data_IF_010452841194
#
_entry.id   IF_010452841194
#
_cell.length_a   1.000
_cell.length_b   1.000
_cell.length_c   1.000
_cell.angle_alpha   90.00
_cell.angle_beta   90.00
_cell.angle_gamma   90.00
#
_symmetry.space_group_name_H-M   'P 1'
#
loop_
_entity.id
_entity.type
_entity.pdbx_description
1 polymer ?
#
# COMPACT_ATOMS: atom_id res chain seq x y z
N UNK A 1 -41.94 -9.84 11.67
CA UNK A 1 -41.63 -9.91 10.34
C UNK A 1 -40.34 -9.95 10.15
N UNK A 2 -39.38 -10.65 9.64
CA UNK A 2 -37.93 -10.76 9.40
C UNK A 2 -37.52 -9.39 8.37
N UNK A 3 -36.54 -8.47 8.66
CA UNK A 3 -36.22 -7.55 7.26
C UNK A 3 -36.03 -8.39 6.43
N UNK A 4 -36.09 -8.17 4.89
CA UNK A 4 -35.50 -8.99 3.89
C UNK A 4 -34.02 -8.52 4.16
N UNK A 5 -33.54 -9.36 3.73
CA UNK A 5 -32.19 -9.83 4.09
C UNK A 5 -31.02 -9.73 2.06
N UNK A 6 -30.37 -8.49 1.91
CA UNK A 6 -29.58 -8.55 0.74
C UNK A 6 -29.29 -9.70 0.07
N UNK A 7 -29.67 -9.55 -1.04
CA UNK A 7 -29.01 -11.58 -2.27
C UNK A 7 -28.01 -11.34 -2.78
N UNK A 8 -27.05 -11.78 -1.72
CA UNK A 8 -25.69 -11.77 -1.42
C UNK A 8 -25.46 -13.04 -1.29
N UNK A 9 -24.65 -13.73 -2.30
CA UNK A 9 -24.60 -15.28 -2.73
C UNK A 9 -22.93 -15.58 -1.14
N UNK A 10 -23.43 -17.21 -0.81
CA UNK A 10 -22.40 -17.55 0.07
C UNK A 10 -21.00 -17.68 -0.98
N UNK A 11 -21.17 -18.43 -2.03
CA UNK A 11 -20.36 -18.81 -2.82
C UNK A 11 -20.96 -18.48 -4.53
N UNK A 12 -20.82 -17.72 -4.96
CA UNK A 12 -20.97 -17.61 -6.39
C UNK A 12 -20.09 -18.58 -7.42
N UNK A 13 -20.96 -18.86 -8.71
CA UNK A 13 -20.58 -19.70 -9.52
C UNK A 13 -20.41 -18.77 -10.65
N UNK A 14 -19.14 -18.16 -11.19
CA UNK A 14 -19.22 -17.42 -12.65
C UNK A 14 -18.22 -17.96 -13.77
N UNK A 15 -19.22 -18.29 -14.73
CA UNK A 15 -18.54 -19.34 -15.71
C UNK A 15 -17.51 -18.01 -16.61
N UNK A 16 -16.72 -18.10 -17.25
CA UNK A 16 -16.00 -17.34 -18.11
C UNK A 16 -15.97 -18.11 -19.40
N UNK A 17 -16.47 -17.00 -20.65
CA UNK A 17 -15.94 -16.90 -21.80
C UNK A 17 -15.30 -17.48 -22.13
N UNK A 18 -14.76 -18.54 -23.43
CA UNK A 18 -13.55 -19.06 -23.75
C UNK A 18 -12.66 -17.82 -24.10
N UNK A 19 -12.98 -16.49 -24.56
CA UNK A 19 -12.29 -15.22 -25.06
C UNK A 19 -12.55 -14.46 -24.53
N UNK A 20 -13.04 -14.58 -22.96
CA UNK A 20 -13.27 -13.48 -21.77
C UNK A 20 -11.61 -13.50 -21.08
N UNK A 21 -11.77 -12.40 -20.71
CA UNK A 21 -10.41 -11.97 -19.49
C UNK A 21 -11.24 -11.57 -18.22
N UNK A 22 -10.66 -11.94 -16.90
CA UNK A 22 -10.52 -11.55 -16.16
C UNK A 22 -10.01 -9.89 -15.50
N UNK A 23 -10.58 -9.21 -15.12
CA UNK A 23 -9.83 -8.24 -14.51
C UNK A 23 -10.10 -8.20 -12.85
N UNK A 24 -8.97 -8.47 -11.87
CA UNK A 24 -9.53 -8.61 -10.39
C UNK A 24 -9.24 -7.41 -9.94
N UNK A 25 -10.04 -6.33 -9.17
CA UNK A 25 -9.29 -5.34 -8.64
C UNK A 25 -10.04 -5.57 -6.97
N UNK A 26 -8.87 -5.06 -6.15
CA UNK A 26 -9.37 -5.13 -4.57
C UNK A 26 -9.26 -3.93 -3.79
N UNK A 27 -9.85 -3.85 -3.16
CA UNK A 27 -9.24 -2.42 -1.75
C UNK A 27 -8.62 -1.23 -2.54
N UNK A 28 -9.88 -0.61 -2.94
CA UNK A 28 -9.85 0.68 -3.60
C UNK A 28 -10.29 1.77 -2.43
N UNK A 29 -10.54 1.53 -1.46
CA UNK A 29 -10.97 2.15 0.05
C UNK A 29 -12.20 3.64 -0.39
N UNK A 30 -13.10 3.74 -1.43
CA UNK A 30 -13.05 4.69 -1.84
C UNK A 30 -14.06 5.79 -1.09
N UNK A 31 -13.79 6.68 -0.81
CA UNK A 31 -13.80 7.54 0.39
C UNK A 31 -15.53 8.44 0.24
N UNK A 32 -15.96 9.04 0.66
CA UNK A 32 -17.27 9.84 0.48
C UNK A 32 -17.04 11.20 -0.05
N UNK A 33 -16.33 11.58 -0.53
CA UNK A 33 -15.63 12.17 -1.01
C UNK A 33 -14.37 12.34 -2.05
N UNK A 34 -14.51 13.23 -2.99
CA UNK A 34 -13.81 12.54 -4.01
C UNK A 34 -12.01 13.22 -3.83
N UNK A 35 -11.19 12.77 -3.56
CA UNK A 35 -9.62 12.51 -3.35
C UNK A 35 -8.61 12.74 -4.85
N UNK A 36 -7.86 13.36 -4.50
CA UNK A 36 -6.72 13.19 -5.76
C UNK A 36 -6.62 11.60 -6.14
N UNK A 37 -6.45 10.90 -4.70
CA UNK A 37 -6.24 9.56 -4.40
C UNK A 37 -7.16 8.55 -5.44
N UNK A 38 -8.38 8.59 -5.14
CA UNK A 38 -9.35 7.95 -5.07
C UNK A 38 -9.54 8.59 -7.27
N UNK A 39 -9.70 9.70 -7.26
CA UNK A 39 -9.57 10.20 -8.59
C UNK A 39 -8.76 9.60 -9.56
N UNK A 40 -7.35 9.50 -8.86
CA UNK A 40 -6.12 8.71 -10.28
C UNK A 40 -6.42 7.31 -10.49
N UNK A 41 -7.03 6.75 -9.21
CA UNK A 41 -7.88 5.59 -9.36
C UNK A 41 -8.79 5.02 -9.93
N UNK A 42 -9.66 5.92 -9.94
CA UNK A 42 -10.83 5.56 -10.86
C UNK A 42 -10.44 5.65 -12.22
N UNK A 43 -9.78 7.53 -12.48
CA UNK A 43 -9.51 7.20 -13.87
C UNK A 43 -8.73 6.32 -14.47
N UNK A 44 -7.49 5.93 -13.96
CA UNK A 44 -6.79 4.73 -14.16
C UNK A 44 -7.41 2.92 -14.89
N UNK A 45 -8.27 2.62 -13.69
CA UNK A 45 -9.08 2.02 -14.19
C UNK A 45 -10.40 1.59 -15.12
N UNK A 46 -10.91 3.12 -14.99
CA UNK A 46 -12.04 3.45 -16.17
C UNK A 46 -11.36 2.93 -17.37
N UNK A 47 -10.27 4.09 -17.74
CA UNK A 47 -9.39 3.41 -19.05
C UNK A 47 -9.08 2.33 -19.39
N UNK A 48 -8.89 1.49 -18.23
CA UNK A 48 -8.41 0.13 -18.18
C UNK A 48 -9.62 -0.51 -18.86
N UNK A 49 -10.23 -0.61 -18.12
CA UNK A 49 -11.85 -0.99 -18.72
C UNK A 49 -12.66 -0.73 -19.76
N UNK A 50 -12.01 0.27 -20.46
CA UNK A 50 -12.36 0.45 -22.00
C UNK A 50 -12.08 0.76 -22.41
N UNK A 51 -10.50 0.13 -22.09
CA UNK A 51 -9.56 -0.40 -23.16
C UNK A 51 -9.44 -1.66 -24.04
N UNK A 52 -10.72 -2.88 -22.96
CA UNK A 52 -10.52 -3.87 -23.12
C UNK A 52 -11.93 -3.88 -24.33
N UNK A 53 -11.72 -4.85 -25.29
CA UNK A 53 -12.50 -4.56 -26.30
C UNK A 53 -13.72 -6.12 -26.40
N UNK A 54 -13.31 -7.05 -25.79
CA UNK A 54 -13.58 -8.45 -25.32
C UNK A 54 -14.98 -8.54 -24.38
N UNK A 55 -15.57 -9.78 -24.50
CA UNK A 55 -16.27 -9.87 -22.80
C UNK A 55 -15.18 -10.03 -21.71
N UNK A 56 -15.77 -9.33 -20.98
CA UNK A 56 -14.78 -8.91 -19.45
C UNK A 56 -15.75 -9.55 -18.23
N UNK A 57 -15.06 -9.83 -17.34
CA UNK A 57 -15.36 -10.55 -16.01
C UNK A 57 -14.86 -9.65 -14.92
N UNK A 58 -15.36 -8.27 -14.25
CA UNK A 58 -14.69 -7.75 -13.81
C UNK A 58 -15.17 -8.17 -12.34
N UNK A 59 -14.01 -8.56 -11.36
CA UNK A 59 -13.88 -9.07 -10.49
C UNK A 59 -13.66 -7.90 -8.83
N UNK A 60 -14.94 -7.05 -8.36
CA UNK A 60 -14.31 -6.37 -7.04
C UNK A 60 -14.34 -7.16 -5.89
N UNK A 61 -12.62 -7.25 -5.82
CA UNK A 61 -12.56 -8.78 -5.07
C UNK A 61 -12.31 -7.55 -3.24
N UNK A 62 -13.57 -7.05 -3.12
CA UNK A 62 -13.58 -6.23 -1.24
C UNK A 62 -13.02 -5.30 -0.86
N UNK A 63 -13.40 -4.58 -0.29
CA UNK A 63 -13.21 -3.32 0.36
C UNK A 63 -13.24 -2.15 -0.80
N UNK A 64 -14.52 -1.83 -2.02
CA UNK A 64 -13.74 -0.70 -2.81
C UNK A 64 -14.82 0.42 -1.98
N UNK A 65 -16.00 0.23 -1.44
CA UNK A 65 -15.85 1.59 -0.55
C UNK A 65 -16.11 1.59 0.75
N UNK A 66 -15.26 2.86 1.44
CA UNK A 66 -14.91 3.21 2.46
C UNK A 66 -16.20 3.40 3.86
N UNK A 67 -16.79 2.05 4.02
CA UNK A 67 -17.83 2.46 5.05
C UNK A 67 -17.58 2.64 6.52
N UNK A 68 -16.49 1.74 6.61
CA UNK A 68 -16.04 1.18 7.82
C UNK A 68 -15.36 2.59 8.92
N UNK A 69 -14.50 3.65 8.16
CA UNK A 69 -14.15 4.62 8.54
C UNK A 69 -15.17 5.98 8.76
N UNK A 70 -15.82 5.81 7.71
CA UNK A 70 -17.15 7.23 7.77
C UNK A 70 -17.99 6.74 8.04
N UNK A 71 -18.19 6.06 9.31
CA UNK A 71 -19.69 5.88 9.67
C UNK A 71 -20.97 6.56 9.45
N UNK A 72 -21.67 5.64 8.92
CA UNK A 72 -23.19 7.36 8.35
C UNK A 72 -23.37 7.48 7.42
N UNK A 73 -22.52 7.12 6.50
CA UNK A 73 -22.52 7.66 4.97
C UNK A 73 -22.85 6.25 4.25
N UNK A 74 -23.49 6.54 2.90
CA UNK A 74 -23.98 5.50 2.34
C UNK A 74 -23.56 4.75 1.22
N UNK A 75 -23.17 3.82 0.58
CA UNK A 75 -22.80 2.84 -0.41
C UNK A 75 -23.06 3.68 -1.53
N UNK A 76 -24.57 4.59 -1.78
CA UNK A 76 -24.83 5.20 -2.87
C UNK A 76 -23.72 6.65 -2.67
N UNK A 77 -24.08 7.40 -1.85
CA UNK A 77 -23.12 8.55 -1.71
C UNK A 77 -21.64 8.61 -1.83
N UNK A 78 -21.28 7.38 -1.30
CA UNK A 78 -19.62 6.77 -1.98
C UNK A 78 -19.43 6.49 -3.58
N UNK A 79 -20.70 5.97 -3.96
CA UNK A 79 -20.25 5.61 -5.29
C UNK A 79 -20.95 6.93 -6.55
N UNK A 80 -21.52 7.36 -6.21
CA UNK A 80 -21.77 8.93 -6.57
C UNK A 80 -20.42 10.09 -6.86
N UNK A 81 -19.54 9.97 -5.74
CA UNK A 81 -18.54 10.78 -5.95
C UNK A 81 -17.43 9.94 -6.66
N UNK A 82 -17.52 8.85 -7.52
CA UNK A 82 -16.90 8.32 -8.09
C UNK A 82 -17.88 7.60 -9.16
N UNK A 83 -18.08 8.71 -9.91
CA UNK A 83 -19.58 8.01 -11.07
C UNK A 83 -18.40 7.99 -12.52
N UNK A 84 -17.00 8.20 -12.90
CA UNK A 84 -16.76 7.57 -13.92
C UNK A 84 -15.97 5.88 -13.92
N UNK A 85 -15.98 5.58 -12.46
CA UNK A 85 -15.75 4.20 -12.56
C UNK A 85 -17.09 3.34 -12.30
N UNK A 86 -17.85 4.00 -11.87
CA UNK A 86 -19.63 3.28 -11.64
C UNK A 86 -19.70 3.36 -13.14
N UNK A 87 -19.72 4.51 -14.07
CA UNK A 87 -20.44 4.20 -15.73
C UNK A 87 -19.24 3.41 -16.22
N UNK A 88 -18.26 3.09 -16.05
CA UNK A 88 -16.98 1.90 -16.43
C UNK A 88 -17.49 0.53 -15.91
N UNK A 89 -17.63 0.51 -15.03
CA UNK A 89 -18.40 -1.12 -14.23
C UNK A 89 -19.80 -1.26 -15.13
N UNK A 90 -20.66 0.12 -15.19
CA UNK A 90 -22.51 -0.29 -16.05
C UNK A 90 -21.74 -0.66 -17.32
N UNK A 91 -21.04 -0.15 -18.04
CA UNK A 91 -20.70 -0.04 -19.81
C UNK A 91 -20.23 -1.60 -19.67
N UNK A 92 -19.63 -2.08 -18.84
CA UNK A 92 -19.07 -3.48 -18.79
C UNK A 92 -20.46 -4.86 -19.23
N UNK A 93 -21.16 -4.14 -18.10
CA UNK A 93 -22.56 -5.30 -17.60
C UNK A 93 -23.34 -5.23 -19.16
N UNK A 94 -23.55 -3.55 -20.09
CA UNK A 94 -24.13 -3.24 -21.10
C UNK A 94 -23.84 -3.98 -22.17
N UNK A 95 -22.08 -4.40 -22.23
CA UNK A 95 -21.45 -4.72 -23.46
C UNK A 95 -21.43 -6.68 -23.31
N UNK A 96 -22.09 -6.78 -22.13
CA UNK A 96 -22.64 -8.66 -22.00
C UNK A 96 -21.25 -9.13 -21.28
N UNK A 97 -20.47 -8.22 -20.41
CA UNK A 97 -19.48 -8.74 -19.44
C UNK A 97 -20.46 -8.79 -18.04
N UNK A 98 -19.58 -9.06 -17.20
CA UNK A 98 -20.44 -8.84 -15.77
C UNK A 98 -19.41 -8.68 -14.37
N UNK A 99 -19.53 -7.97 -13.84
CA UNK A 99 -19.45 -7.63 -12.60
C UNK A 99 -19.86 -8.24 -11.43
N UNK A 100 -18.40 -8.76 -10.79
CA UNK A 100 -18.63 -9.65 -9.57
C UNK A 100 -18.23 -8.92 -8.32
N UNK A 101 -18.71 -8.64 -7.02
CA UNK A 101 -17.86 -7.86 -5.94
C UNK A 101 -18.10 -8.82 -4.99
N UNK A 102 -16.91 -9.14 -4.20
CA UNK A 102 -17.45 -10.14 -2.99
C UNK A 102 -17.07 -8.77 -1.99
N UNK A 103 -17.74 -9.11 -0.81
CA UNK A 103 -17.79 -8.24 0.08
C UNK A 103 -16.68 -8.42 1.06
N UNK A 104 -15.96 -7.09 1.55
CA UNK A 104 -14.70 -7.17 2.39
C UNK A 104 -15.46 -6.72 3.93
N UNK A 105 -14.12 -6.45 4.49
CA UNK A 105 -14.14 -5.92 5.81
C UNK A 105 -14.90 -4.56 5.80
N UNK A 106 -14.12 -3.70 4.94
CA UNK A 106 -14.59 -2.42 5.27
C UNK A 106 -16.05 -1.95 4.55
N UNK A 107 -16.46 -2.73 3.57
CA UNK A 107 -17.74 -3.01 3.23
C UNK A 107 -18.86 -3.70 3.53
N UNK A 108 -18.28 -4.50 4.80
CA UNK A 108 -19.71 -5.68 5.07
C UNK A 108 -20.70 -5.19 5.54
N UNK A 109 -20.94 -3.70 5.48
CA UNK A 109 -22.36 -3.54 5.25
C UNK A 109 -23.30 -4.06 4.15
N UNK A 110 -22.33 -4.26 3.36
CA UNK A 110 -23.47 -4.92 1.99
C UNK A 110 -24.02 -6.57 2.00
N UNK A 111 -23.14 -7.12 3.04
CA UNK A 111 -23.78 -8.34 3.33
C UNK A 111 -25.23 -8.63 4.13
N UNK A 112 -25.12 -7.48 4.93
CA UNK A 112 -26.70 -7.49 5.80
C UNK A 112 -27.59 -5.98 5.61
N UNK A 113 -27.29 -4.79 5.26
CA UNK A 113 -28.09 -4.04 4.53
C UNK A 113 -28.44 -3.86 3.36
N UNK A 114 -29.14 -3.75 3.17
CA UNK A 114 -30.55 -4.35 1.72
C UNK A 114 -30.56 -2.70 0.92
N UNK A 115 -30.35 -1.81 1.65
CA UNK A 115 -30.12 -0.28 0.97
C UNK A 115 -28.92 -0.57 0.22
N UNK A 116 -27.96 -0.98 1.16
CA UNK A 116 -26.55 -0.56 0.71
C UNK A 116 -26.09 -1.68 -0.03
N UNK A 117 -26.49 -2.81 -0.36
CA UNK A 117 -26.81 -3.74 -1.18
C UNK A 117 -26.89 -3.46 -2.75
N UNK A 118 -28.30 -2.90 -2.73
CA UNK A 118 -28.96 -2.49 -3.66
C UNK A 118 -28.30 -1.62 -4.44
N UNK A 119 -28.16 -0.56 -3.34
CA UNK A 119 -27.46 0.34 -4.29
C UNK A 119 -26.07 -0.06 -5.15
N UNK A 120 -25.52 -0.74 -4.67
CA UNK A 120 -23.94 -1.00 -5.39
C UNK A 120 -24.50 -1.86 -6.54
N UNK A 121 -25.76 -2.56 -6.29
CA UNK A 121 -25.95 -3.58 -7.51
C UNK A 121 -26.69 -2.43 -8.84
N UNK A 122 -27.50 -1.56 -8.41
CA UNK A 122 -28.16 -0.82 -9.58
C UNK A 122 -27.31 0.48 -10.27
N UNK A 123 -26.02 0.67 -9.32
CA UNK A 123 -24.97 1.65 -9.83
C UNK A 123 -24.29 0.92 -10.56
N UNK A 124 -23.75 0.09 -10.29
CA UNK A 124 -22.51 -1.01 -10.80
C UNK A 124 -22.85 -2.39 -11.63
N UNK A 125 -24.24 -2.60 -11.56
CA UNK A 125 -24.84 -3.71 -12.02
C UNK A 125 -24.08 -4.94 -11.20
N UNK A 126 -23.25 -5.31 -10.17
CA UNK A 126 -22.65 -6.08 -9.66
C UNK A 126 -23.27 -7.31 -9.14
N UNK A 127 -22.98 -8.13 -9.27
CA UNK A 127 -23.35 -9.44 -8.38
C UNK A 127 -23.13 -9.94 -7.20
N UNK A 128 -23.37 -9.40 -5.98
CA UNK A 128 -22.59 -9.28 -4.78
C UNK A 128 -22.88 -11.16 -4.11
N UNK A 129 -21.58 -11.35 -3.19
CA UNK A 129 -21.21 -12.40 -2.68
C UNK A 129 -20.01 -12.32 -1.93
N UNK A 130 -19.97 -13.53 -0.87
CA UNK A 130 -19.08 -13.51 -0.36
C UNK A 130 -17.68 -14.08 -0.70
N UNK A 131 -17.90 -14.79 -1.44
CA UNK A 131 -17.05 -15.84 -2.11
C UNK A 131 -17.45 -16.10 -3.86
N UNK A 132 -16.23 -16.29 -4.81
CA UNK A 132 -16.86 -16.46 -6.12
C UNK A 132 -16.09 -17.55 -6.60
N UNK A 133 -16.29 -18.61 -7.15
CA UNK A 133 -15.67 -19.60 -8.37
C UNK A 133 -15.45 -19.52 -9.52
N UNK A 134 -14.53 -18.63 -9.86
CA UNK A 134 -13.81 -18.36 -11.36
C UNK A 134 -14.00 -19.87 -12.13
N UNK A 135 -15.13 -20.23 -13.32
CA UNK A 135 -14.97 -21.50 -14.13
C UNK A 135 -14.31 -20.77 -15.43
N UNK A 136 -12.83 -20.93 -15.48
CA UNK A 136 -12.54 -20.91 -17.23
C UNK A 136 -12.29 -21.83 -17.82
N UNK A 137 -12.34 -21.20 -19.18
CA UNK A 137 -12.48 -22.11 -20.41
C UNK A 137 -11.19 -23.19 -20.13
N UNK A 138 -11.13 -24.87 -20.69
CA UNK A 138 -10.17 -25.77 -20.24
C UNK A 138 -10.35 -26.59 -18.86
N UNK A 139 -10.98 -26.33 -18.04
CA UNK A 139 -11.31 -26.42 -16.69
C UNK A 139 -10.71 -25.78 -15.14
N UNK A 140 -10.22 -25.03 -15.60
CA UNK A 140 -9.35 -24.00 -14.57
C UNK A 140 -10.47 -23.23 -13.77
N UNK A 141 -10.12 -23.69 -12.41
CA UNK A 141 -11.13 -23.09 -11.77
C UNK A 141 -10.10 -21.98 -10.56
N UNK A 142 -10.36 -20.67 -10.53
CA UNK A 142 -10.01 -19.85 -9.49
C UNK A 142 -10.69 -19.14 -8.42
N UNK A 143 -10.64 -19.46 -7.07
CA UNK A 143 -11.41 -18.93 -5.84
C UNK A 143 -10.89 -17.75 -5.71
N UNK A 144 -11.95 -16.90 -5.17
CA UNK A 144 -12.01 -15.45 -5.02
C UNK A 144 -12.62 -15.30 -3.68
N UNK A 145 -11.97 -14.82 -2.63
CA UNK A 145 -12.24 -14.32 -1.42
C UNK A 145 -11.88 -12.77 -1.01
N UNK A 146 -12.48 -12.14 -0.36
CA UNK A 146 -11.28 -10.85 -0.21
C UNK A 146 -10.23 -11.22 0.91
N UNK A 147 -9.77 -11.91 1.74
CA UNK A 147 -8.88 -11.99 2.22
C UNK A 147 -9.24 -12.35 4.34
N UNK A 148 -10.15 -11.04 4.50
CA UNK A 148 -10.20 -10.88 5.68
C UNK A 148 -10.81 -11.66 6.63
N UNK A 149 -11.03 -12.73 6.03
CA UNK A 149 -11.55 -14.03 6.58
C UNK A 149 -10.93 -15.15 6.88
N UNK A 150 -9.31 -14.33 6.71
CA UNK A 150 -8.13 -15.39 6.98
C UNK A 150 -7.31 -14.39 8.22
N UNK A 151 -8.06 -13.18 8.35
CA UNK A 151 -7.43 -12.60 9.00
C UNK A 151 -7.73 -12.13 11.27
N UNK A 152 -7.29 -12.87 12.02
CA UNK A 152 -8.33 -13.52 13.02
C UNK A 152 -8.38 -11.74 14.14
N UNK A 153 -8.10 -10.85 13.17
CA UNK A 153 -8.64 -9.57 14.06
C UNK A 153 -9.66 -8.69 13.16
N UNK A 154 -10.21 -9.30 11.82
CA UNK A 154 -10.59 -8.94 10.71
C UNK A 154 -12.09 -10.16 10.56
N UNK A 155 -11.91 -11.01 10.76
CA UNK A 155 -12.72 -12.15 10.49
C UNK A 155 -14.46 -11.73 11.52
N UNK A 156 -15.45 -11.94 10.05
CA UNK A 156 -16.69 -12.33 10.97
C UNK A 156 -17.34 -13.83 11.33
N UNK A 157 -17.59 -13.77 12.29
CA UNK A 157 -18.28 -15.16 12.52
C UNK A 157 -19.23 -15.58 11.30
N UNK A 158 -20.16 -14.09 11.74
CA UNK A 158 -21.48 -14.39 10.82
C UNK A 158 -21.50 -12.96 9.83
N UNK A 159 -20.80 -12.82 8.71
CA UNK A 159 -20.82 -11.75 7.84
C UNK A 159 -22.04 -11.06 7.45
N UNK A 160 -23.54 -11.74 8.12
CA UNK A 160 -24.50 -11.44 7.45
C UNK A 160 -24.99 -10.46 9.07
N UNK A 161 -24.69 -10.55 10.06
CA UNK A 161 -24.69 -10.09 11.26
C UNK A 161 -24.16 -8.89 11.46
N UNK A 162 -25.19 -7.95 11.60
CA UNK A 162 -24.44 -6.28 11.95
C UNK A 162 -24.12 -6.20 13.10
N UNK A 163 -23.99 -7.33 14.37
CA UNK A 163 -23.53 -6.72 15.63
C UNK A 163 -22.59 -7.70 15.77
N UNK A 164 -21.67 -8.44 14.59
CA UNK A 164 -20.33 -9.50 14.38
C UNK A 164 -19.34 -8.22 13.88
N UNK A 165 -18.84 -7.99 15.25
CA UNK A 165 -18.15 -6.34 14.67
C UNK A 165 -16.27 -7.18 15.38
N UNK A 166 -15.71 -7.47 14.48
CA UNK A 166 -14.45 -7.56 14.68
C UNK A 166 -13.30 -6.50 15.53
N UNK A 167 -12.46 -6.96 15.77
CA UNK A 167 -11.60 -6.02 16.72
C UNK A 167 -11.09 -5.25 15.87
N UNK A 168 -10.53 -5.86 14.59
CA UNK A 168 -10.13 -4.25 13.69
C UNK A 168 -11.05 -3.14 13.59
N UNK A 169 -12.31 -3.52 13.27
CA UNK A 169 -13.43 -2.47 13.24
C UNK A 169 -13.62 -1.27 14.22
N UNK A 170 -13.42 -1.67 15.59
CA UNK A 170 -13.08 -1.00 16.82
C UNK A 170 -11.44 -0.05 16.72
N UNK A 171 -10.90 -0.91 16.27
CA UNK A 171 -9.15 -0.19 16.16
C UNK A 171 -9.66 1.11 15.17
N UNK A 172 -10.16 0.51 14.10
CA UNK A 172 -10.20 1.86 12.51
C UNK A 172 -11.21 2.99 13.10
N UNK A 173 -12.06 2.55 13.93
CA UNK A 173 -13.63 3.40 13.84
C UNK A 173 -13.47 4.23 15.85
N UNK A 174 -12.51 3.50 16.06
CA UNK A 174 -12.19 4.07 17.80
C UNK A 174 -10.43 4.66 18.28
N UNK A 175 -9.47 4.05 17.56
CA UNK A 175 -8.38 4.04 18.07
C UNK A 175 -7.72 4.95 17.56
N UNK A 176 -7.73 4.75 15.75
CA UNK A 176 -6.73 5.36 14.62
C UNK A 176 -6.95 6.59 14.76
N UNK A 177 -8.28 7.20 14.50
CA UNK A 177 -8.78 8.72 14.81
C UNK A 177 -8.04 9.56 16.37
N UNK A 178 -8.26 8.72 17.44
CA UNK A 178 -7.51 9.30 18.60
C UNK A 178 -6.04 9.64 18.94
N UNK A 179 -5.64 8.22 18.04
CA UNK A 179 -3.80 8.42 17.73
C UNK A 179 -3.52 9.48 16.86
N UNK A 180 -4.50 9.46 15.77
CA UNK A 180 -3.76 10.76 14.58
C UNK A 180 -3.88 11.95 15.40
N UNK A 181 -5.44 12.09 16.08
CA UNK A 181 -5.60 13.77 16.66
C UNK A 181 -4.78 13.79 17.90
N UNK A 182 -3.81 13.06 18.33
CA UNK A 182 -2.88 13.03 19.42
C UNK A 182 -1.55 13.56 18.95
N UNK A 183 -1.29 12.49 17.86
CA UNK A 183 -0.34 12.92 16.97
C UNK A 183 -0.35 13.83 15.57
N UNK A 184 -1.31 14.58 15.19
CA UNK A 184 -1.51 14.83 14.27
C UNK A 184 -0.52 15.94 13.36
N UNK A 185 0.40 16.56 14.61
CA UNK A 185 1.91 17.12 14.01
C UNK A 185 2.57 16.19 13.51
N UNK A 186 2.52 14.95 13.55
CA UNK A 186 3.76 14.08 12.89
C UNK A 186 3.48 12.52 12.74
N UNK A 187 2.15 12.02 13.33
CA UNK A 187 1.91 10.53 13.23
C UNK A 187 0.81 10.22 12.00
N UNK A 188 1.03 11.59 11.09
CA UNK A 188 -0.25 10.66 10.36
C UNK A 188 -0.05 9.90 8.91
N UNK A 189 -0.82 9.68 8.69
CA UNK A 189 -1.01 8.65 7.82
C UNK A 189 -1.03 6.98 8.34
N UNK A 190 -1.48 6.60 9.97
CA UNK A 190 -0.96 5.63 10.14
C UNK A 190 -2.42 4.66 9.95
N UNK A 191 -3.94 4.98 9.32
CA UNK A 191 -4.51 4.58 9.01
C UNK A 191 -4.22 3.90 7.47
N UNK A 192 -3.11 4.23 6.78
CA UNK A 192 -2.60 4.12 5.52
C UNK A 192 -1.38 2.92 5.19
N UNK A 193 -0.91 2.35 6.45
CA UNK A 193 0.00 1.60 6.78
C UNK A 193 -0.01 0.46 6.37
N UNK A 194 0.75 -0.07 5.12
CA UNK A 194 0.89 -1.30 4.73
C UNK A 194 1.04 -2.37 5.51
N UNK A 195 1.67 -2.52 6.72
CA UNK A 195 2.23 -3.41 7.74
C UNK A 195 1.50 -3.14 8.99
N UNK A 196 0.49 -3.66 9.93
CA UNK A 196 0.24 -3.01 11.18
C UNK A 196 1.12 -3.01 11.98
N UNK A 197 1.69 -3.99 11.69
CA UNK A 197 3.08 -4.57 12.97
C UNK A 197 4.83 -3.93 11.85
N UNK A 198 4.49 -2.96 11.45
CA UNK A 198 5.39 -2.05 11.78
C UNK A 198 5.24 -0.34 12.27
N UNK A 199 3.73 -0.38 12.83
CA UNK A 199 3.48 0.77 13.81
C UNK A 199 4.52 0.90 15.16
N UNK A 200 5.32 0.10 15.70
CA UNK A 200 6.63 0.71 16.67
C UNK A 200 7.24 1.31 15.45
N UNK A 201 8.06 0.76 14.64
CA UNK A 201 8.96 1.54 13.70
C UNK A 201 8.54 2.62 12.88
N UNK A 202 7.38 2.74 12.26
CA UNK A 202 6.58 3.91 12.45
C UNK A 202 6.70 5.08 13.18
N UNK A 203 6.72 4.85 14.28
CA UNK A 203 6.30 5.85 15.50
C UNK A 203 7.72 6.04 16.18
N UNK A 204 9.02 5.49 16.34
CA UNK A 204 10.18 5.56 15.96
C UNK A 204 10.92 6.82 15.12
N UNK A 205 10.40 5.89 13.57
CA UNK A 205 11.00 7.16 12.82
C UNK A 205 10.24 8.14 12.65
N UNK A 206 8.92 8.51 12.68
CA UNK A 206 8.19 10.01 13.14
C UNK A 206 8.93 10.75 14.04
N UNK A 207 9.27 10.00 15.36
CA UNK A 207 10.26 10.59 16.47
C UNK A 207 11.61 11.43 16.17
N UNK A 208 12.27 10.42 15.28
CA UNK A 208 13.22 10.69 15.01
C UNK A 208 13.55 11.43 13.81
N UNK A 209 12.65 11.41 12.63
CA UNK A 209 12.96 12.52 11.46
C UNK A 209 11.77 13.80 11.63
N UNK A 210 11.44 14.17 12.43
CA UNK A 210 9.89 15.11 12.40
C UNK A 210 9.38 15.50 14.05
N UNK A 211 9.76 14.82 14.77
CA UNK A 211 10.45 15.59 16.46
C UNK A 211 11.65 15.90 16.77
N UNK A 212 12.95 15.11 16.76
CA UNK A 212 14.05 14.73 17.03
C UNK A 212 14.64 16.06 16.42
N UNK A 213 14.78 15.72 15.37
CA UNK A 213 15.75 16.69 14.12
C UNK A 213 14.58 17.86 14.38
N UNK A 214 13.24 18.23 14.60
CA UNK A 214 12.62 19.84 14.70
C UNK A 214 12.99 20.34 15.89
N UNK A 215 13.39 20.13 17.08
CA UNK A 215 13.89 20.38 18.59
C UNK A 215 15.40 20.42 18.48
N UNK A 216 16.09 19.49 17.68
CA UNK A 216 17.52 19.71 18.18
C UNK A 216 18.19 20.64 17.10
N UNK A 217 17.19 21.31 15.88
CA UNK A 217 17.86 21.99 14.52
C UNK A 217 18.94 23.03 14.98
N UNK A 218 18.69 23.60 16.05
CA UNK A 218 19.43 24.50 16.63
C UNK A 218 20.62 24.58 16.88
N UNK A 219 21.16 23.18 17.27
CA UNK A 219 22.32 22.51 17.40
C UNK A 219 23.08 22.76 16.29
N UNK A 220 22.38 23.01 15.28
CA UNK A 220 23.58 23.83 13.75
C UNK A 220 23.93 24.81 14.02
N UNK A 221 23.49 25.89 15.02
CA UNK A 221 24.03 27.19 15.21
C UNK A 221 24.93 27.07 16.42
N UNK A 222 25.39 26.39 17.46
CA UNK A 222 26.19 26.17 17.99
C UNK A 222 28.01 26.15 17.55
N UNK A 223 27.90 25.82 16.26
CA UNK A 223 29.44 26.05 15.16
C UNK A 223 29.47 28.03 14.90
N UNK A 224 27.60 28.60 14.67
CA UNK A 224 27.68 29.77 14.69
C UNK A 224 27.92 30.89 15.66
N UNK A 225 27.22 30.79 16.61
CA UNK A 225 27.99 30.75 18.13
C UNK A 225 29.19 30.35 18.31
N UNK A 226 29.87 29.88 18.50
CA UNK A 226 31.28 29.69 18.79
C UNK A 226 32.31 30.53 18.21
N UNK A 227 31.81 30.54 16.45
CA UNK A 227 32.64 31.48 15.60
C UNK A 227 32.13 32.95 16.10
N UNK A 228 31.27 33.55 16.63
CA UNK A 228 30.47 34.42 16.67
C UNK A 228 31.77 35.04 18.24
N UNK A 229 31.55 34.00 18.87
CA UNK A 229 32.27 34.08 20.52
C UNK A 229 33.54 34.37 20.31
N UNK A 230 34.57 33.83 19.21
CA UNK A 230 35.73 33.64 18.89
C UNK A 230 36.40 34.66 18.24
N UNK A 231 35.59 35.38 17.52
CA UNK A 231 35.48 36.60 16.25
C UNK A 231 36.65 37.85 17.41
N UNK A 232 36.19 37.92 18.35
CA UNK A 232 36.80 38.68 19.16
C UNK A 232 37.88 38.66 19.83
N UNK A 233 38.08 37.52 19.88
CA UNK A 233 39.42 37.04 20.70
C UNK A 233 40.62 37.10 19.31
N UNK A 234 40.26 37.10 18.08
CA UNK A 234 40.85 36.80 17.23
C UNK A 234 41.47 38.30 16.79
N UNK A 235 40.37 38.97 16.64
CA UNK A 235 40.62 40.38 16.78
C UNK A 235 41.80 41.35 17.40
N UNK A 236 41.71 40.61 18.96
CA UNK A 236 42.62 41.17 20.17
C UNK A 236 43.96 40.51 19.59
N UNK A 237 44.05 39.59 19.31
CA UNK A 237 45.45 38.17 18.53
C UNK A 237 46.02 39.15 17.42
N UNK A 238 45.24 39.66 16.80
CA UNK A 238 45.70 39.89 15.29
C UNK A 238 46.24 41.81 15.32
N UNK A 239 45.38 41.98 16.53
CA UNK A 239 46.07 43.64 16.79
C UNK A 239 47.45 43.55 17.38
N UNK A 240 47.97 42.40 17.70
CA UNK A 240 49.58 42.08 18.53
C UNK A 240 50.08 41.20 17.40
N UNK A 241 49.91 40.96 16.27
CA UNK A 241 50.78 40.57 15.28
C UNK A 241 49.80 40.75 14.01
N UNK A 242 50.71 41.62 13.49
CA UNK A 242 49.89 42.29 11.90
C UNK A 242 49.73 41.80 10.52
N UNK A 243 50.61 40.26 11.04
CA UNK A 243 51.04 39.91 9.54
C UNK A 243 50.09 38.90 9.24
N UNK A 244 49.70 39.00 7.94
CA UNK A 244 48.88 38.29 6.69
C UNK A 244 48.69 36.67 7.19
N UNK A 245 49.41 36.20 7.17
CA UNK A 245 50.07 34.68 7.76
C UNK A 245 49.19 34.21 8.85
N UNK A 246 49.01 35.22 9.75
CA UNK A 246 48.16 34.78 11.26
C UNK A 246 47.12 34.80 10.87
N UNK A 247 46.09 35.46 9.86
CA UNK A 247 45.01 35.76 9.22
C UNK A 247 44.39 34.06 8.52
N UNK A 248 45.25 33.71 8.09
CA UNK A 248 44.76 32.52 6.97
C UNK A 248 44.87 31.20 7.93
N UNK A 249 45.59 31.59 9.09
CA UNK A 249 45.61 30.57 10.54
C UNK A 249 44.65 30.41 11.39
N UNK A 250 44.56 31.66 11.74
CA UNK A 250 43.15 32.07 12.46
C UNK A 250 41.24 31.47 12.17
N UNK A 251 41.90 31.78 10.69
CA UNK A 251 40.61 31.26 9.82
C UNK A 251 40.41 29.66 9.73
N UNK A 252 41.99 28.62 9.37
CA UNK A 252 41.38 27.66 9.06
C UNK A 252 40.88 27.14 11.11
N UNK A 253 41.81 27.79 11.99
CA UNK A 253 41.49 26.90 13.45
C UNK A 253 39.92 27.17 13.74
N UNK A 254 39.26 28.51 13.13
CA UNK A 254 37.86 28.60 13.28
C UNK A 254 36.65 27.51 12.05
N UNK A 255 37.68 27.48 11.38
CA UNK A 255 37.14 26.37 10.40
C UNK A 255 37.05 24.74 10.86
N UNK A 256 38.39 24.71 11.34
CA UNK A 256 38.85 23.35 12.20
C UNK A 256 37.12 22.96 13.28
N UNK A 257 37.48 24.04 13.72
CA UNK A 257 36.67 24.06 15.64
C UNK A 257 34.96 23.96 14.84
N UNK A 258 34.84 24.81 13.81
CA UNK A 258 33.43 24.24 13.40
C UNK A 258 33.06 23.50 12.91
N UNK A 259 34.01 22.57 12.63
CA UNK A 259 34.17 21.00 11.90
C UNK A 259 33.90 19.78 12.70
N UNK A 260 34.52 20.11 13.67
CA UNK A 260 34.45 19.31 14.73
C UNK A 260 33.23 19.60 15.55
N UNK A 261 32.71 20.53 15.55
CA UNK A 261 31.00 20.99 16.60
C UNK A 261 30.46 19.90 15.58
N UNK A 262 30.59 20.36 13.96
CA UNK A 262 29.36 19.58 13.09
C UNK A 262 29.31 18.32 13.32
N UNK A 263 30.80 17.70 13.31
CA UNK A 263 31.03 16.13 13.74
C UNK A 263 30.59 15.92 15.02
N UNK A 264 30.64 16.55 16.04
CA UNK A 264 30.18 16.03 17.16
C UNK A 264 28.86 16.18 17.00
N UNK A 265 28.10 16.68 16.99
CA UNK A 265 26.38 17.09 17.01
C UNK A 265 26.06 16.00 16.29
N UNK A 266 26.44 15.74 14.84
CA UNK A 266 26.27 14.85 13.79
C UNK A 266 26.30 13.33 14.68
N UNK A 267 27.48 13.21 15.46
CA UNK A 267 27.89 11.95 16.10
C UNK A 267 26.55 11.84 17.38
N UNK A 268 26.12 12.70 17.64
CA UNK A 268 25.49 12.72 18.94
C UNK A 268 24.29 11.81 18.64
N UNK A 269 23.47 12.94 17.55
CA UNK A 269 22.30 12.89 16.78
C UNK A 269 22.43 10.99 16.22
N UNK A 270 23.54 10.56 15.27
CA UNK A 270 23.25 9.23 14.98
C UNK A 270 22.94 8.72 16.35
N UNK A 271 24.45 8.31 17.54
CA UNK A 271 23.93 7.61 18.80
C UNK A 271 22.57 7.38 19.01
N UNK A 272 22.05 8.82 19.54
CA UNK A 272 20.57 8.62 20.03
C UNK A 272 19.83 8.42 18.84
N UNK A 273 19.84 8.32 17.85
CA UNK A 273 18.87 7.91 17.15
C UNK A 273 18.87 6.33 17.21
N UNK A 274 19.91 6.12 16.89
CA UNK A 274 20.65 4.43 16.79
C UNK A 274 20.10 3.43 18.08
N UNK A 275 20.23 4.27 19.27
CA UNK A 275 19.57 3.55 20.76
C UNK A 275 18.24 3.71 20.83
N UNK A 276 18.01 4.72 20.30
CA UNK A 276 16.03 4.86 20.11
C UNK A 276 16.03 3.46 19.36
N UNK A 277 16.44 3.54 17.79
CA UNK A 277 16.08 2.65 16.86
C UNK A 277 16.07 0.97 17.64
N UNK A 278 17.13 0.77 17.76
CA UNK A 278 17.18 -0.33 18.70
C UNK A 278 16.62 -0.94 19.80
N UNK A 279 16.17 -0.16 20.53
CA UNK A 279 15.47 -0.17 22.32
C UNK A 279 14.36 -0.54 21.27
N UNK A 280 13.41 0.00 19.85
CA UNK A 280 12.08 -0.05 19.97
C UNK A 280 12.39 -1.72 18.39
N UNK A 281 13.14 -1.47 17.81
CA UNK A 281 13.43 -2.90 16.31
C UNK A 281 13.48 -3.80 16.94
N UNK A 282 13.31 -3.73 18.62
CA UNK A 282 13.44 -5.19 19.01
C UNK A 282 12.05 -5.50 19.58
N UNK A 283 11.42 -4.59 19.48
CA UNK A 283 9.94 -4.77 19.39
C UNK A 283 9.23 -4.95 18.00
N UNK A 284 9.90 -4.42 17.12
CA UNK A 284 9.23 -4.80 15.88
C UNK A 284 9.72 -5.95 15.42
N UNK A 285 10.87 -6.50 15.18
CA UNK A 285 11.56 -7.56 15.18
C UNK A 285 10.66 -8.87 15.47
N UNK A 286 9.73 -9.06 16.52
CA UNK A 286 8.65 -10.13 16.98
C UNK A 286 7.69 -10.13 16.04
N UNK A 287 7.85 -9.02 15.07
CA UNK A 287 6.54 -9.06 14.31
C UNK A 287 6.91 -9.34 12.96
N UNK A 288 8.37 -9.87 12.68
CA UNK A 288 8.93 -9.60 11.30
C UNK A 288 8.90 -10.67 10.70
N UNK A 289 8.43 -12.39 11.45
CA UNK A 289 8.17 -13.36 11.18
C UNK A 289 6.43 -13.47 10.46
N UNK A 290 5.91 -12.18 10.66
CA UNK A 290 4.68 -12.56 9.87
C UNK A 290 4.16 -12.18 8.56
N UNK A 291 4.48 -13.14 7.81
CA UNK A 291 4.17 -12.42 6.11
C UNK A 291 2.76 -12.06 6.33
N UNK A 292 2.38 -10.92 6.17
CA UNK A 292 0.63 -10.54 6.22
C UNK A 292 0.05 -11.48 5.29
N UNK A 293 0.68 -11.95 3.86
CA UNK A 293 0.07 -13.11 2.92
C UNK A 293 -0.26 -14.42 2.84
N UNK A 294 0.72 -15.02 4.60
CA UNK A 294 0.73 -16.15 4.89
C UNK A 294 -0.20 -17.53 5.30
N UNK A 295 -0.90 -16.57 5.72
CA UNK A 295 -2.63 -17.64 6.27
C UNK A 295 -3.26 -17.69 4.65
N UNK A 296 -3.38 -16.61 3.82
CA UNK A 296 -3.91 -16.81 2.02
C UNK A 296 -2.67 -17.70 1.48
N UNK A 297 -1.39 -17.86 1.28
CA UNK A 297 -0.39 -18.85 0.85
C UNK A 297 -1.15 -19.83 0.97
N UNK A 298 -1.32 -20.06 2.56
CA UNK A 298 -1.84 -21.48 2.87
C UNK A 298 -3.13 -21.96 2.50
N UNK A 299 -3.74 -21.01 2.48
CA UNK A 299 -5.14 -21.13 1.97
C UNK A 299 -5.47 -21.78 0.27
N UNK A 300 -4.62 -21.20 -0.15
CA UNK A 300 -4.15 -21.34 -1.51
C UNK A 300 -3.27 -22.92 -2.10
N UNK A 301 -2.31 -23.26 -0.69
CA UNK A 301 -2.18 -24.75 -0.91
C UNK A 301 -3.33 -25.87 -0.51
N UNK A 302 -4.13 -25.56 0.07
CA UNK A 302 -5.39 -25.98 -0.12
C UNK A 302 -6.20 -26.34 -0.72
N UNK A 303 -6.53 -24.80 -1.18
CA UNK A 303 -7.85 -25.18 -2.16
C UNK A 303 -6.73 -25.85 -3.94
N UNK A 304 -5.36 -25.60 -4.10
CA UNK A 304 -5.17 -26.48 -5.29
C UNK A 304 -5.08 -28.10 -4.70
N UNK A 305 -5.03 -28.47 -3.62
CA UNK A 305 -4.73 -29.48 -3.51
C UNK A 305 -6.62 -30.03 -3.46
N UNK A 306 -7.44 -29.11 -3.37
CA UNK A 306 -8.85 -29.64 -4.10
C UNK A 306 -9.47 -29.28 -5.48
N UNK A 307 -7.90 -29.66 -6.22
CA UNK A 307 -8.60 -29.13 -7.67
C UNK A 307 -8.74 -27.58 -8.30
N UNK A 308 -8.02 -26.69 -7.45
CA UNK A 308 -8.39 -25.39 -8.30
C UNK A 308 -7.47 -25.15 -8.86
N UNK A 309 -7.14 -24.34 -9.37
CA UNK A 309 -5.96 -23.48 -10.66
C UNK A 309 -4.96 -22.44 -9.72
N UNK A 310 -5.97 -21.73 -8.99
CA UNK A 310 -5.80 -20.62 -8.22
C UNK A 310 -6.12 -19.86 -6.95
N UNK A 311 -6.06 -19.52 -6.31
CA UNK A 311 -6.64 -18.26 -5.04
C UNK A 311 -6.44 -17.17 -5.37
N UNK A 312 -6.72 -15.90 -5.64
CA UNK A 312 -7.26 -14.44 -5.60
C UNK A 312 -7.52 -14.71 -3.94
N UNK A 313 -7.01 -13.28 -3.24
CA UNK A 313 -7.48 -12.13 -2.59
C UNK A 313 -7.37 -10.66 -2.79
N UNK A 314 -7.57 -9.66 -1.87
CA UNK A 314 -7.11 -8.53 -1.76
C UNK A 314 -6.49 -8.42 0.19
N UNK A 315 -7.51 -7.52 0.68
CA UNK A 315 -7.16 -7.00 1.90
C UNK A 315 -6.24 -6.53 2.88
N UNK A 316 -4.84 -7.01 2.47
CA UNK A 316 -3.58 -6.58 3.06
C UNK A 316 -3.22 -5.59 2.39
N UNK A 317 -3.72 -4.99 1.62
CA UNK A 317 -3.00 -4.18 0.54
C UNK A 317 -1.09 -4.54 -0.17
N UNK A 318 -1.06 -5.89 -0.17
CA UNK A 318 0.30 -6.42 -0.65
C UNK A 318 0.36 -7.10 -2.14
N UNK A 319 0.20 -6.43 -3.25
CA UNK A 319 0.42 -7.45 -4.52
C UNK A 319 1.19 -8.41 -4.48
N UNK A 320 0.77 -9.41 -4.70
CA UNK A 320 1.07 -10.51 -5.30
C UNK A 320 0.98 -11.69 -6.02
N UNK A 321 2.02 -12.43 -6.88
CA UNK A 321 1.60 -13.26 -7.57
C UNK A 321 2.56 -14.77 -7.68
N UNK A 322 2.53 -15.68 -6.76
CA UNK A 322 3.56 -16.45 -6.80
C UNK A 322 2.88 -18.03 -7.57
N UNK A 323 3.60 -18.48 -8.08
CA UNK A 323 3.46 -20.07 -8.12
C UNK A 323 3.14 -20.95 -6.88
N UNK A 324 2.60 -21.46 -7.26
CA UNK A 324 2.00 -22.71 -5.98
C UNK A 324 1.83 -24.26 -6.20
N UNK A 325 2.27 -25.04 -5.97
CA UNK A 325 2.46 -26.59 -6.72
C UNK A 325 2.15 -26.55 -8.24
N UNK A 326 0.51 -26.86 -8.63
CA UNK A 326 0.43 -26.83 -10.11
C UNK A 326 -0.45 -25.76 -10.56
N UNK A 327 -0.54 -24.30 -9.88
CA UNK A 327 -1.16 -23.91 -9.75
C UNK A 327 -0.77 -22.16 -8.99
N UNK A 328 -1.57 -21.39 -8.43
CA UNK A 328 -0.85 -20.04 -8.12
C UNK A 328 -1.61 -19.26 -6.82
N UNK A 329 -1.03 -18.25 -6.19
CA UNK A 329 -1.35 -17.47 -5.28
C UNK A 329 -1.31 -16.08 -5.78
N UNK A 330 -2.21 -15.38 -5.92
CA UNK A 330 -2.58 -14.09 -6.02
C UNK A 330 -3.24 -13.06 -4.81
N UNK A 331 -2.67 -12.32 -4.92
CA UNK A 331 -2.96 -10.63 -4.29
C UNK A 331 -3.38 -9.42 -5.10
N UNK A 332 -4.26 -9.18 -5.58
CA UNK A 332 -4.80 -7.71 -6.25
C UNK A 332 -3.83 -6.44 -5.74
N UNK A 333 -3.23 -6.33 -4.49
CA UNK A 333 -2.98 -5.04 -3.83
C UNK A 333 -4.03 -4.14 -3.96
N UNK A 334 -3.80 -2.65 -4.01
CA UNK A 334 -4.49 -2.27 -3.78
C UNK A 334 -4.43 -1.42 -4.85
N UNK A 335 -5.78 -0.09 -4.66
CA UNK A 335 -5.52 0.92 -5.65
C UNK A 335 -5.46 2.42 -4.76
N UNK A 336 -5.14 2.39 -3.59
CA UNK A 336 -5.35 3.24 -2.23
C UNK A 336 -3.82 3.99 -1.90
N UNK A 337 -3.79 4.99 -1.18
CA UNK A 337 -1.88 4.83 -0.61
C UNK A 337 -2.08 4.49 0.59
N UNK A 338 -0.79 4.17 0.32
CA UNK A 338 -0.02 3.19 1.38
C UNK A 338 1.16 3.70 2.15
N UNK A 339 1.49 3.62 3.21
CA UNK A 339 2.42 4.43 3.56
C UNK A 339 3.61 3.29 4.00
N UNK A 340 4.31 3.09 3.58
CA UNK A 340 5.43 1.76 3.28
C UNK A 340 6.77 2.58 4.03
N UNK A 341 7.78 1.60 4.65
CA UNK A 341 8.95 1.70 5.14
C UNK A 341 9.97 1.45 4.26
N UNK A 342 10.83 2.57 3.86
CA UNK A 342 11.89 2.66 2.97
C UNK A 342 13.18 2.46 4.14
N UNK A 343 13.95 1.94 3.32
CA UNK A 343 15.22 1.19 4.24
C UNK A 343 15.99 2.80 3.76
N UNK A 344 16.89 2.83 5.27
CA UNK A 344 17.70 4.07 4.97
C UNK A 344 19.33 3.80 5.22
N UNK A 345 19.92 4.31 5.03
CA UNK A 345 21.46 3.96 5.54
C UNK A 345 21.75 3.87 6.81
N UNK A 346 23.03 2.35 6.63
CA UNK A 346 23.10 2.06 7.92
C UNK A 346 23.03 2.37 9.65
N UNK A 347 21.81 1.40 10.23
CA UNK A 347 21.77 1.81 11.27
C UNK A 347 20.37 2.93 11.69
N UNK A 348 20.07 3.39 10.56
CA UNK A 348 19.04 4.43 10.91
C UNK A 348 17.64 3.67 10.69
N UNK A 349 16.74 4.32 11.42
CA UNK A 349 15.57 3.96 10.99
C UNK A 349 14.59 3.89 9.85
N UNK A 350 14.27 3.25 9.51
CA UNK A 350 13.34 3.40 8.18
C UNK A 350 12.57 4.93 8.28
N UNK A 351 12.34 4.83 6.86
CA UNK A 351 11.83 6.32 6.59
C UNK A 351 10.37 5.63 5.84
N UNK A 352 9.18 6.21 6.56
CA UNK A 352 7.98 5.82 6.22
C UNK A 352 7.35 6.82 4.96
N UNK A 353 7.47 6.67 3.86
CA UNK A 353 6.66 7.38 2.52
C UNK A 353 5.89 7.20 2.03
N UNK A 354 4.54 7.77 2.24
CA UNK A 354 3.71 7.52 1.52
C UNK A 354 3.80 7.73 -0.43
N UNK A 355 3.24 6.42 -1.06
CA UNK A 355 2.86 6.03 -1.98
C UNK A 355 1.48 6.05 -2.46
N UNK A 356 0.80 6.23 -3.87
CA UNK A 356 -0.55 5.68 -4.12
C UNK A 356 0.28 4.57 -5.15
N UNK A 357 -0.62 3.22 -4.36
CA UNK A 357 -0.40 1.85 -5.15
C UNK A 357 -1.48 1.78 -5.90
N UNK A 358 -0.97 1.14 -7.27
CA UNK A 358 -1.76 0.79 -8.16
C UNK A 358 -2.11 -0.12 -8.96
N UNK A 359 -2.79 -0.98 -8.46
CA UNK A 359 -2.32 -2.78 -8.65
C UNK A 359 -3.96 -3.51 -8.91
N UNK A 360 -3.57 -4.52 -10.10
CA UNK A 360 -5.04 -5.25 -10.36
C UNK A 360 -4.08 -6.74 -10.76
N UNK A 361 -5.13 -7.48 -10.96
CA UNK A 361 -5.10 -9.18 -11.71
C UNK A 361 -5.38 -9.36 -12.82
N UNK A 362 -4.64 -9.57 -13.99
CA UNK A 362 -5.32 -10.10 -14.76
C UNK A 362 -5.42 -11.34 -14.65
N UNK A 363 -6.33 -12.27 -15.74
CA UNK A 363 -6.55 -13.78 -16.02
C UNK A 363 -6.95 -13.99 -17.38
N UNK A 364 -6.42 -14.57 -18.22
CA UNK A 364 -6.38 -14.76 -19.53
C UNK A 364 -6.22 -16.22 -19.63
N UNK A 365 -7.78 -16.81 -20.28
CA UNK A 365 -7.86 -18.08 -20.83
C UNK A 365 -6.63 -18.29 -21.90
N UNK A 366 -6.45 -19.51 -21.40
CA UNK A 366 -5.10 -19.83 -22.76
C UNK A 366 -6.11 -20.98 -23.45
N UNK A 367 -6.93 -21.34 -23.85
CA UNK A 367 -7.30 -22.52 -24.46
C UNK A 367 -7.18 -23.72 -24.42
N UNK A 368 -6.29 -24.20 -24.60
CA UNK A 368 -5.67 -25.56 -24.85
C UNK A 368 -3.87 -25.55 -23.52
N UNK A 369 -3.89 -24.68 -22.66
CA UNK A 369 -3.31 -24.56 -21.36
C UNK A 369 -3.73 -24.12 -20.54
N UNK A 370 -2.76 -24.31 -19.39
CA UNK A 370 -3.80 -23.32 -18.24
C UNK A 370 -3.90 -22.17 -18.30
N UNK A 371 -4.80 -21.18 -17.53
CA UNK A 371 -4.68 -20.24 -17.37
C UNK A 371 -3.85 -19.02 -17.24
N UNK A 372 -3.45 -17.81 -17.86
CA UNK A 372 -2.08 -17.10 -17.56
C UNK A 372 -2.82 -16.15 -16.59
N UNK A 373 -2.07 -15.61 -15.40
CA UNK A 373 -2.34 -14.61 -14.55
C UNK A 373 -1.17 -14.06 -14.96
N UNK A 374 -1.96 -12.35 -14.83
CA UNK A 374 -0.71 -11.66 -14.74
C UNK A 374 -0.80 -9.93 -13.79
N UNK A 375 0.19 -9.73 -12.59
CA UNK A 375 -0.19 -8.62 -11.78
C UNK A 375 0.18 -7.40 -12.56
N UNK A 376 -0.52 -6.57 -12.64
CA UNK A 376 -0.15 -5.28 -13.44
C UNK A 376 -0.05 -4.57 -11.88
N UNK A 377 1.09 -3.69 -11.62
CA UNK A 377 1.00 -2.61 -10.64
C UNK A 377 2.02 -1.32 -10.82
N UNK A 378 1.92 -0.38 -9.94
CA UNK A 378 2.37 0.81 -10.20
C UNK A 378 2.70 1.81 -9.09
N UNK A 379 3.75 2.22 -8.69
CA UNK A 379 3.63 3.15 -7.51
C UNK A 379 3.94 4.74 -7.68
N UNK A 380 3.26 5.50 -7.38
CA UNK A 380 3.29 6.92 -7.81
C UNK A 380 3.78 7.79 -6.38
N UNK A 381 4.75 8.48 -6.63
CA UNK A 381 5.48 9.05 -5.23
C UNK A 381 4.10 10.27 -5.21
N UNK A 382 3.86 9.83 -3.66
CA UNK A 382 2.75 11.11 -2.82
C UNK A 382 3.17 12.09 -2.54
N UNK A 383 2.77 13.43 -2.29
CA UNK A 383 3.41 14.26 -1.32
C UNK A 383 3.06 14.01 -0.08
N UNK A 384 4.21 14.54 1.05
CA UNK A 384 3.44 14.06 2.76
C UNK A 384 5.35 14.01 3.22
N UNK A 385 6.52 13.73 2.67
CA UNK A 385 7.49 13.11 3.36
C UNK A 385 8.16 14.62 3.48
N UNK A 386 9.35 15.01 4.77
CA UNK A 386 10.07 16.11 4.97
C UNK A 386 11.22 15.92 3.69
N UNK A 387 11.94 17.00 3.86
CA UNK A 387 12.96 17.45 2.83
C UNK A 387 14.02 16.08 3.15
N UNK A 388 13.71 16.00 4.71
CA UNK A 388 15.02 14.63 6.01
C UNK A 388 14.46 13.41 5.17
N UNK A 389 13.31 12.89 5.30
CA UNK A 389 12.86 11.77 5.04
C UNK A 389 13.54 11.50 3.64
N UNK A 390 12.90 12.60 2.42
CA UNK A 390 13.03 12.00 1.13
C UNK A 390 14.37 12.41 0.58
N UNK A 391 15.57 13.24 1.51
CA UNK A 391 16.67 12.90 1.53
C UNK A 391 17.32 11.58 1.36
N UNK A 392 16.76 11.02 2.88
CA UNK A 392 17.02 9.37 3.43
C UNK A 392 16.93 8.39 2.42
N UNK A 393 15.91 8.76 1.89
CA UNK A 393 14.93 7.30 0.84
C UNK A 393 15.34 7.55 -0.48
N UNK A 394 15.73 8.90 -1.00
CA UNK A 394 16.26 9.26 -2.40
C UNK A 394 16.79 8.21 -3.09
N UNK A 395 17.58 7.25 -2.42
CA UNK A 395 18.58 6.61 -3.73
C UNK A 395 17.44 4.97 -3.49
N UNK A 396 16.38 4.96 -2.88
CA UNK A 396 15.95 3.65 -2.63
C UNK A 396 14.31 3.39 -2.80
N UNK A 397 13.75 4.48 -3.25
CA UNK A 397 12.25 4.65 -3.45
C UNK A 397 11.99 4.85 -4.88
N UNK A 398 11.80 2.96 -5.41
CA UNK A 398 11.76 3.49 -6.80
C UNK A 398 10.17 3.75 -6.70
N UNK A 399 10.05 4.63 -8.07
CA UNK A 399 8.86 4.80 -8.72
C UNK A 399 8.28 4.63 -10.31
N UNK A 400 6.67 4.21 -10.13
CA UNK A 400 6.54 4.18 -12.12
C UNK A 400 5.18 5.00 -11.99
N UNK A 401 5.07 5.78 -13.39
CA UNK A 401 4.44 6.30 -13.75
C UNK A 401 2.74 6.16 -13.69
N UNK A 402 3.46 4.92 -14.63
CA UNK A 402 2.09 4.09 -15.09
C UNK A 402 2.03 2.52 -14.55
N UNK A 403 0.98 2.07 -14.85
CA UNK A 403 1.30 0.06 -14.41
C UNK A 403 1.60 -0.93 -15.15
N UNK A 404 2.20 -1.64 -14.83
CA UNK A 404 3.52 -2.63 -15.75
C UNK A 404 3.11 -4.03 -15.15
N UNK A 405 3.21 -4.83 -16.08
CA UNK A 405 2.99 -6.26 -15.71
C UNK A 405 3.96 -6.33 -14.85
N UNK A 406 4.27 -6.90 -13.73
CA UNK A 406 5.61 -6.82 -12.53
C UNK A 406 5.57 -8.57 -12.30
N UNK A 407 4.46 -9.33 -12.44
CA UNK A 407 4.78 -10.63 -12.20
C UNK A 407 3.52 -11.51 -13.38
N UNK A 408 3.93 -12.87 -13.79
CA UNK A 408 2.66 -13.54 -14.63
C UNK A 408 3.53 -15.31 -14.41
N UNK A 409 1.98 -16.08 -14.02
CA UNK A 409 2.23 -16.98 -14.12
C UNK A 409 1.31 -17.58 -15.25
N UNK A 410 1.61 -18.67 -15.58
CA UNK A 410 2.71 -19.78 -15.28
C UNK A 410 4.60 -19.47 -15.89
N UNK A 411 4.63 -18.74 -16.83
CA UNK A 411 5.44 -18.36 -17.88
C UNK A 411 6.53 -17.28 -17.21
N UNK A 412 6.94 -16.51 -15.95
CA UNK A 412 7.12 -15.51 -15.41
C UNK A 412 7.56 -15.16 -14.03
N UNK A 413 7.99 -14.47 -14.27
CA UNK A 413 8.89 -13.68 -12.35
C UNK A 413 7.15 -13.86 -11.47
N UNK A 414 7.68 -14.60 -10.08
CA UNK A 414 6.92 -13.82 -9.20
C UNK A 414 7.11 -13.09 -8.06
N UNK A 415 5.91 -12.43 -7.54
CA UNK A 415 5.83 -11.09 -7.14
C UNK A 415 5.35 -10.92 -5.77
N UNK A 416 5.93 -10.40 -4.56
CA UNK A 416 7.27 -9.75 -4.92
C UNK A 416 8.28 -11.07 -4.75
N UNK A 417 9.44 -10.86 -5.61
CA UNK A 417 10.43 -12.07 -5.80
C UNK A 417 10.64 -11.82 -3.92
N UNK A 418 11.30 -12.81 -3.77
CA UNK A 418 11.55 -13.31 -1.94
C UNK A 418 12.22 -12.47 -1.89
N UNK A 419 11.92 -12.01 -0.55
CA UNK A 419 12.46 -10.83 0.46
C UNK A 419 14.23 -11.01 0.23
N UNK A 420 14.37 -12.22 0.41
CA UNK A 420 16.66 -12.24 0.21
C UNK A 420 16.60 -11.80 -1.58
N UNK A 421 15.65 -11.56 -2.29
CA UNK A 421 15.97 -10.96 -3.81
C UNK A 421 15.44 -9.26 -3.68
N UNK A 422 14.51 -8.89 -3.00
CA UNK A 422 14.48 -7.95 -2.89
C UNK A 422 15.28 -6.60 -2.10
N UNK A 423 16.15 -7.25 -1.54
CA UNK A 423 17.70 -6.61 -1.12
C UNK A 423 18.54 -6.81 -2.75
N UNK A 424 18.35 -7.14 -3.85
CA UNK A 424 19.27 -7.08 -4.43
C UNK A 424 18.25 -6.31 -5.95
N UNK A 425 18.75 -4.65 -5.53
CA UNK A 425 18.51 -3.45 -5.89
C UNK A 425 18.28 -3.87 -7.56
N UNK A 426 19.47 -4.56 -7.99
CA UNK A 426 19.59 -5.48 -9.47
C UNK A 426 18.49 -5.25 -10.18
N UNK A 427 17.75 -6.33 -9.55
CA UNK A 427 16.38 -6.79 -10.17
C UNK A 427 15.17 -5.85 -10.15
N UNK A 428 15.08 -5.05 -8.63
CA UNK A 428 14.00 -4.10 -9.11
C UNK A 428 14.11 -2.66 -9.80
N UNK A 429 15.71 -2.48 -10.30
CA UNK A 429 15.91 -1.75 -11.43
C UNK A 429 15.58 -2.26 -12.51
N UNK A 430 15.98 -3.07 -13.02
CA UNK A 430 15.55 -4.11 -14.19
C UNK A 430 14.54 -4.21 -14.87
N UNK A 431 13.37 -4.83 -13.91
CA UNK A 431 11.89 -4.55 -13.94
C UNK A 431 11.52 -3.03 -14.14
N UNK A 432 12.08 -1.85 -13.45
CA UNK A 432 11.57 -0.64 -13.63
C UNK A 432 12.01 -0.41 -15.22
N UNK A 433 13.30 -0.46 -15.21
CA UNK A 433 14.14 -0.11 -16.80
C UNK A 433 12.96 -1.10 -18.17
N UNK A 434 12.43 -2.05 -17.54
CA UNK A 434 11.53 -2.86 -18.19
C UNK A 434 10.46 -2.49 -18.95
N UNK A 435 9.88 -1.91 -17.89
CA UNK A 435 8.47 -1.00 -17.80
C UNK A 435 8.92 0.12 -18.67
N UNK A 436 9.84 1.26 -18.28
CA UNK A 436 10.25 2.66 -19.12
C UNK A 436 10.43 1.80 -20.63
N UNK A 437 10.97 0.94 -20.91
CA UNK A 437 10.95 0.39 -22.88
C UNK A 437 9.81 0.05 -23.15
N UNK A 438 9.02 -0.46 -22.79
CA UNK A 438 7.29 -0.63 -23.15
C UNK A 438 6.70 0.29 -23.50
N UNK A 439 6.89 1.84 -21.82
CA UNK A 439 5.83 3.01 -22.38
C UNK A 439 6.65 4.16 -23.36
N UNK A 440 7.80 3.04 -23.62
CA UNK A 440 8.71 3.98 -24.93
C UNK A 440 8.30 3.84 -26.94
N UNK A 441 8.11 2.45 -26.68
CA UNK A 441 7.43 1.59 -28.01
C UNK A 441 6.07 1.32 -28.60
N UNK A 442 5.19 2.27 -27.56
CA UNK A 442 3.96 2.15 -27.71
C UNK A 442 3.05 3.77 -28.41
#
# INVERSE_FOLDING_TARGET
>A
MASPRPDVAELLDVPIPPDGKVIAISDLHLPPERTVVSGRCCEVLSLRLAAEPGPLTVVLAGDIVEMLAFPGTTAAEILEAHDDLCLALASVTERGGQVIYTVGNHDGDLAWDLKAADAVRDITGAKLCLAADLRLPGGDRVRVEHGHQLDPYNCFHDARNPLDTPLGHHIVREVIPKIEWLGRDWLNGLHEMADPADFPSFVASRLVYRKLVRHLWWLVLLPIVTFVLVLPELGRVRSRFPDTAGVLHDVEILAYGAAVDIAIIALILAIVSRRAWTSISGLALAGRGYSQNSAARQRADDLIAEGYTGFLSGHTHHPELHAHGSGFYANAGSCTSVVEAIDTMRGMPPVYLRTQQLSWLEIIPDGNRPCRAQLQSARVEMPGGTRLERFMAAARNPHSSAPCSVASWPDGPDWPADPKHLRDRKHLRRHLHQCRREEGNG
#
